data_IF_347274048995
#
_entry.id   IF_347274048995
#
_cell.length_a   1.000
_cell.length_b   1.000
_cell.length_c   1.000
_cell.angle_alpha   90.00
_cell.angle_beta   90.00
_cell.angle_gamma   90.00
#
_symmetry.space_group_name_H-M   'P 1'
#
loop_
_entity.id
_entity.type
_entity.pdbx_description
1 polymer ?
#
# COMPACT_ATOMS: atom_id res chain seq x y z
N UNK A 1 -60.10 66.57 73.98
CA UNK A 1 -59.07 65.81 74.05
C UNK A 1 -58.63 65.22 72.58
N UNK A 2 -58.07 66.52 72.50
CA UNK A 2 -57.97 66.29 70.83
C UNK A 2 -56.07 66.56 70.53
N UNK A 3 -55.21 67.12 71.51
CA UNK A 3 -53.35 67.40 71.73
C UNK A 3 -53.02 65.91 71.29
N UNK A 4 -53.68 64.95 72.00
CA UNK A 4 -52.83 63.40 72.27
C UNK A 4 -53.26 62.99 70.92
N UNK A 5 -54.26 62.59 70.42
CA UNK A 5 -54.48 62.37 69.20
C UNK A 5 -53.75 62.82 68.17
N UNK A 6 -53.44 64.47 68.03
CA UNK A 6 -52.69 65.14 66.83
C UNK A 6 -50.92 64.32 67.61
N UNK A 7 -50.82 64.74 68.30
CA UNK A 7 -49.41 63.95 69.21
C UNK A 7 -49.23 62.73 68.42
N UNK A 8 -49.94 61.61 68.54
CA UNK A 8 -50.25 60.54 67.90
C UNK A 8 -50.02 60.23 66.26
N UNK A 9 -50.69 61.44 65.73
CA UNK A 9 -51.13 61.14 64.29
C UNK A 9 -49.80 61.73 64.03
N UNK A 10 -49.09 62.81 64.24
CA UNK A 10 -47.44 63.25 63.82
C UNK A 10 -46.66 62.40 64.07
N UNK A 11 -46.38 61.62 64.90
CA UNK A 11 -45.45 60.45 65.30
C UNK A 11 -45.76 59.53 64.26
N UNK A 12 -47.11 59.04 63.87
CA UNK A 12 -47.29 58.01 62.95
C UNK A 12 -47.30 58.95 61.49
N UNK A 13 -47.09 60.14 61.02
CA UNK A 13 -46.59 60.40 59.86
C UNK A 13 -45.16 60.79 59.88
N UNK A 14 -44.26 60.99 60.93
CA UNK A 14 -43.37 60.53 61.51
C UNK A 14 -42.53 59.36 60.76
N UNK A 15 -43.06 58.31 61.13
CA UNK A 15 -43.02 57.03 60.87
C UNK A 15 -43.11 56.42 59.63
N UNK A 16 -44.15 57.21 58.95
CA UNK A 16 -44.89 56.47 57.84
C UNK A 16 -43.10 57.47 56.24
N UNK A 17 -43.14 58.38 56.59
CA UNK A 17 -42.28 59.38 56.27
C UNK A 17 -40.97 58.76 56.12
N UNK A 18 -40.22 58.63 57.52
CA UNK A 18 -38.92 57.57 57.63
C UNK A 18 -39.12 56.47 56.94
N UNK A 19 -40.19 55.74 56.59
CA UNK A 19 -40.19 54.04 56.16
C UNK A 19 -40.61 54.39 54.42
N UNK A 20 -40.71 55.35 54.07
CA UNK A 20 -40.94 55.97 52.14
C UNK A 20 -39.68 56.42 52.07
N UNK A 21 -39.35 57.25 52.84
CA UNK A 21 -37.78 57.22 52.75
C UNK A 21 -36.52 55.90 52.53
N UNK A 22 -36.70 55.00 53.16
CA UNK A 22 -36.34 54.17 53.70
C UNK A 22 -36.65 53.19 52.17
N UNK A 23 -37.77 53.03 51.47
CA UNK A 23 -38.09 52.75 50.60
C UNK A 23 -37.49 52.82 49.36
N UNK A 24 -37.03 54.62 49.11
CA UNK A 24 -36.81 55.30 48.16
C UNK A 24 -34.96 54.67 48.46
N UNK A 25 -34.81 55.03 49.42
CA UNK A 25 -33.23 54.37 49.29
C UNK A 25 -33.04 53.09 49.21
N UNK A 26 -33.92 52.08 49.21
CA UNK A 26 -33.29 50.31 49.08
C UNK A 26 -33.72 50.75 47.39
N UNK A 27 -34.78 51.06 46.80
CA UNK A 27 -34.94 50.66 45.47
C UNK A 27 -33.81 51.86 44.73
N UNK A 28 -33.32 53.12 45.22
CA UNK A 28 -32.11 53.65 44.62
C UNK A 28 -30.55 52.24 44.58
N UNK A 29 -30.75 52.25 45.82
CA UNK A 29 -29.50 51.05 46.25
C UNK A 29 -29.70 49.97 44.98
N UNK A 30 -30.88 48.91 44.80
CA UNK A 30 -31.08 48.27 43.84
C UNK A 30 -30.81 48.53 42.53
N UNK A 31 -31.35 49.58 41.79
CA UNK A 31 -30.99 50.94 40.65
C UNK A 31 -29.66 50.84 40.41
N UNK A 32 -28.96 51.10 41.53
CA UNK A 32 -27.56 50.77 41.45
C UNK A 32 -26.69 49.76 41.86
N UNK A 33 -26.93 48.82 42.03
CA UNK A 33 -26.65 47.03 42.23
C UNK A 33 -27.10 46.15 40.53
N UNK A 34 -28.13 46.71 40.49
CA UNK A 34 -28.31 46.41 38.80
C UNK A 34 -27.33 46.94 37.78
N UNK A 35 -26.87 48.21 38.14
CA UNK A 35 -26.01 48.38 36.94
C UNK A 35 -24.85 48.25 37.16
N UNK A 36 -24.47 48.30 38.57
CA UNK A 36 -23.07 47.77 38.71
C UNK A 36 -23.04 46.11 38.32
N UNK A 37 -23.94 45.29 38.37
CA UNK A 37 -23.92 43.82 38.11
C UNK A 37 -24.25 43.55 36.50
N UNK A 38 -24.65 44.89 36.21
CA UNK A 38 -25.35 44.35 34.36
C UNK A 38 -24.64 43.96 33.72
N UNK A 39 -22.99 44.17 33.78
CA UNK A 39 -22.00 43.12 33.35
C UNK A 39 -21.96 41.72 33.14
N UNK A 40 -22.66 41.59 34.65
CA UNK A 40 -22.43 40.21 35.46
C UNK A 40 -23.52 39.56 34.23
N UNK A 41 -24.51 39.85 34.03
CA UNK A 41 -25.73 39.32 33.20
C UNK A 41 -25.36 39.03 32.14
N UNK A 42 -24.17 39.77 31.36
CA UNK A 42 -23.53 39.69 30.03
C UNK A 42 -22.56 38.49 29.98
N UNK A 43 -22.09 38.39 31.02
CA UNK A 43 -21.17 37.14 31.04
C UNK A 43 -21.71 35.85 31.05
N UNK A 44 -23.26 35.36 31.61
CA UNK A 44 -23.56 34.13 31.23
C UNK A 44 -24.24 33.84 30.22
N UNK A 45 -24.41 34.88 29.15
CA UNK A 45 -25.15 34.96 28.22
C UNK A 45 -23.62 34.69 27.10
N UNK A 46 -22.00 35.02 27.41
CA UNK A 46 -21.02 35.19 26.89
C UNK A 46 -20.75 33.53 27.31
N UNK A 47 -20.60 33.17 28.79
CA UNK A 47 -20.50 31.60 28.53
C UNK A 47 -21.29 30.87 27.55
N UNK A 48 -22.55 31.29 27.36
CA UNK A 48 -23.46 30.35 26.79
C UNK A 48 -23.31 30.16 24.92
N UNK A 49 -22.56 31.47 24.33
CA UNK A 49 -22.33 31.95 23.46
C UNK A 49 -20.81 30.88 23.18
N UNK A 50 -19.72 31.28 24.10
CA UNK A 50 -18.92 30.09 23.91
C UNK A 50 -19.01 29.00 24.00
N UNK A 51 -19.84 28.39 24.79
CA UNK A 51 -20.23 26.82 24.86
C UNK A 51 -21.12 27.02 23.74
N UNK A 52 -21.49 27.33 23.09
CA UNK A 52 -22.49 26.62 21.55
C UNK A 52 -21.11 26.70 20.39
N UNK A 53 -20.40 28.07 20.51
CA UNK A 53 -19.22 28.01 19.84
C UNK A 53 -18.05 26.39 19.76
N UNK A 54 -17.53 26.34 21.18
CA UNK A 54 -16.56 25.21 21.26
C UNK A 54 -17.77 24.02 20.55
N UNK A 55 -19.31 23.58 21.10
CA UNK A 55 -19.51 22.56 20.65
C UNK A 55 -19.83 22.26 18.97
N UNK A 56 -19.50 23.42 18.11
CA UNK A 56 -19.93 23.61 16.94
C UNK A 56 -17.85 23.05 16.95
N UNK A 57 -17.08 23.74 17.48
CA UNK A 57 -15.85 23.39 17.01
C UNK A 57 -15.37 21.99 17.14
N UNK A 58 -16.46 21.48 18.25
CA UNK A 58 -15.68 19.88 18.05
C UNK A 58 -16.69 19.10 17.42
N UNK A 59 -17.42 19.30 17.16
CA UNK A 59 -18.63 19.00 16.36
C UNK A 59 -17.83 18.69 14.34
N UNK A 60 -16.88 19.66 14.52
CA UNK A 60 -16.13 20.35 13.05
C UNK A 60 -14.78 19.18 13.06
N UNK A 61 -14.31 19.34 14.54
CA UNK A 61 -13.07 18.34 14.84
C UNK A 61 -13.32 16.82 14.54
N UNK A 62 -14.11 16.47 15.24
CA UNK A 62 -14.87 14.86 15.33
C UNK A 62 -15.14 14.66 13.85
N UNK A 63 -15.64 15.18 13.10
CA UNK A 63 -16.11 14.85 11.64
C UNK A 63 -14.33 15.13 10.77
N UNK A 64 -13.32 15.65 11.06
CA UNK A 64 -12.40 15.82 10.60
C UNK A 64 -11.82 14.60 10.91
N UNK A 65 -11.37 14.60 11.74
CA UNK A 65 -10.96 13.13 12.34
C UNK A 65 -11.47 11.81 11.81
N UNK A 66 -13.28 11.38 11.81
CA UNK A 66 -13.80 10.53 11.02
C UNK A 66 -13.26 10.41 9.61
N UNK A 67 -13.21 11.33 9.04
CA UNK A 67 -13.07 11.37 7.47
C UNK A 67 -11.40 10.80 7.39
N UNK A 68 -10.05 11.68 8.25
CA UNK A 68 -8.78 10.78 8.35
C UNK A 68 -8.71 9.40 8.40
N UNK A 69 -9.80 9.38 9.56
CA UNK A 69 -9.85 7.77 9.87
C UNK A 69 -10.02 6.80 8.44
N UNK A 70 -11.39 7.42 8.00
CA UNK A 70 -12.21 6.43 7.05
C UNK A 70 -10.91 6.58 5.44
N UNK A 71 -10.20 7.91 5.37
CA UNK A 71 -9.00 7.92 4.07
C UNK A 71 -8.13 6.91 4.68
N UNK A 72 -7.28 6.83 5.97
CA UNK A 72 -6.48 5.81 6.80
C UNK A 72 -7.01 4.47 6.37
N UNK A 73 -8.44 4.26 6.56
CA UNK A 73 -8.27 2.55 6.26
C UNK A 73 -8.55 2.22 4.90
N UNK A 74 -9.07 3.12 4.14
CA UNK A 74 -8.94 3.23 2.73
C UNK A 74 -7.95 2.68 2.10
N UNK A 75 -6.95 3.56 2.43
CA UNK A 75 -5.48 3.68 2.22
C UNK A 75 -4.76 2.42 2.77
N UNK A 76 -4.95 1.85 3.74
CA UNK A 76 -4.40 0.85 4.05
C UNK A 76 -4.77 -0.55 3.25
N UNK A 77 -6.25 -0.42 2.95
CA UNK A 77 -6.56 -1.35 2.31
C UNK A 77 -6.28 -1.90 0.86
N UNK A 78 -6.04 -0.45 0.25
CA UNK A 78 -5.19 -0.41 -1.01
C UNK A 78 -4.00 -0.76 -0.91
N UNK A 79 -3.10 -0.65 -0.14
CA UNK A 79 -1.94 -1.10 0.24
C UNK A 79 -1.54 -2.31 0.19
N UNK A 80 -2.71 -3.31 1.24
CA UNK A 80 -2.48 -4.61 1.33
C UNK A 80 -2.97 -5.76 0.13
N UNK A 81 -4.49 -5.18 -0.83
CA UNK A 81 -4.15 -5.07 -1.73
C UNK A 81 -3.24 -5.13 -2.89
N UNK A 82 -2.49 -3.71 -3.16
CA UNK A 82 -1.57 -3.62 -3.57
C UNK A 82 -0.12 -4.66 -3.31
N UNK A 83 -0.07 -4.70 -2.48
CA UNK A 83 1.30 -5.57 -2.01
C UNK A 83 0.95 -7.06 -2.09
N UNK A 84 -0.35 -7.93 -2.26
CA UNK A 84 -0.46 -8.91 -2.84
C UNK A 84 -0.47 -9.37 -4.32
N UNK A 85 -0.74 -8.13 -5.16
CA UNK A 85 -0.69 -8.16 -6.45
C UNK A 85 0.91 -8.05 -6.89
N UNK A 86 1.61 -7.31 -5.91
CA UNK A 86 2.92 -6.99 -6.56
C UNK A 86 3.67 -8.64 -5.99
N UNK A 87 3.06 -8.87 -4.84
CA UNK A 87 4.42 -10.39 -4.62
C UNK A 87 3.87 -11.16 -6.07
N UNK A 88 2.41 -11.54 -6.30
CA UNK A 88 2.09 -12.18 -7.52
C UNK A 88 2.79 -12.16 -8.61
N UNK A 89 2.59 -10.78 -9.07
CA UNK A 89 3.61 -10.46 -9.65
C UNK A 89 5.44 -10.96 -10.08
N UNK A 90 6.12 -10.36 -8.56
CA UNK A 90 7.15 -10.45 -8.50
C UNK A 90 7.74 -12.32 -8.47
N UNK A 91 6.02 -12.98 -8.12
CA UNK A 91 6.55 -14.68 -8.33
C UNK A 91 6.46 -14.94 -9.74
N UNK A 92 5.50 -14.50 -10.49
CA UNK A 92 5.34 -14.93 -11.88
C UNK A 92 6.66 -14.22 -12.59
N UNK A 93 6.84 -12.83 -12.74
CA UNK A 93 8.25 -12.62 -13.42
C UNK A 93 10.01 -13.02 -13.16
N UNK A 94 9.52 -13.98 -11.48
CA UNK A 94 11.30 -14.78 -11.55
C UNK A 94 10.22 -16.41 -12.05
N UNK A 95 9.55 -16.86 -12.63
CA UNK A 95 9.26 -18.07 -13.21
C UNK A 95 9.49 -17.38 -14.20
N UNK A 96 9.19 -16.87 -15.24
CA UNK A 96 9.53 -16.16 -16.69
C UNK A 96 10.67 -16.28 -16.63
N UNK A 97 11.50 -15.36 -16.05
CA UNK A 97 13.35 -15.09 -15.79
C UNK A 97 13.80 -16.59 -15.76
N UNK A 98 13.13 -17.82 -15.06
CA UNK A 98 13.93 -18.80 -15.05
C UNK A 98 13.51 -19.70 -16.80
N UNK A 99 12.21 -19.47 -17.09
CA UNK A 99 11.78 -19.97 -18.59
C UNK A 99 13.01 -18.92 -19.09
N UNK A 100 13.42 -17.93 -19.52
CA UNK A 100 13.41 -17.40 -20.31
C UNK A 100 15.13 -17.63 -20.53
N UNK A 101 15.62 -17.54 -19.30
CA UNK A 101 17.17 -18.50 -19.19
C UNK A 101 17.71 -19.74 -20.36
N UNK A 102 16.67 -20.61 -20.39
CA UNK A 102 16.81 -21.74 -20.69
C UNK A 102 16.54 -21.49 -22.46
N UNK A 103 15.98 -20.73 -23.12
CA UNK A 103 15.33 -19.86 -24.36
C UNK A 103 17.04 -19.22 -25.12
N UNK A 104 17.36 -18.58 -23.95
CA UNK A 104 18.67 -17.90 -23.44
C UNK A 104 19.82 -19.64 -24.42
N UNK A 105 20.06 -20.95 -23.93
CA UNK A 105 20.64 -21.74 -24.42
C UNK A 105 19.72 -22.04 -25.96
N UNK A 106 18.77 -21.58 -26.10
CA UNK A 106 18.16 -22.92 -27.38
C UNK A 106 17.37 -23.66 -26.80
N UNK A 107 17.27 -23.58 -25.82
CA UNK A 107 16.39 -24.51 -25.23
C UNK A 107 14.49 -24.57 -24.88
N UNK A 108 13.70 -24.75 -26.32
CA UNK A 108 12.67 -24.51 -26.12
C UNK A 108 11.58 -25.50 -24.89
N UNK A 109 10.22 -24.51 -24.87
CA UNK A 109 9.32 -25.70 -24.53
C UNK A 109 8.26 -26.82 -25.79
N UNK A 110 8.42 -27.68 -25.44
CA UNK A 110 7.97 -28.66 -26.29
C UNK A 110 6.13 -28.53 -26.97
N UNK A 111 6.13 -28.03 -28.29
CA UNK A 111 5.31 -28.28 -28.88
C UNK A 111 4.00 -29.36 -29.00
N UNK A 112 2.95 -29.58 -28.44
CA UNK A 112 2.45 -31.22 -28.97
C UNK A 112 1.09 -31.27 -29.49
N UNK A 113 1.47 -32.16 -30.70
CA UNK A 113 0.09 -32.12 -31.14
C UNK A 113 -1.10 -33.30 -30.51
N UNK A 114 -2.48 -32.80 -30.99
CA UNK A 114 -3.61 -33.63 -30.56
C UNK A 114 -3.46 -34.70 -30.10
N UNK A 115 -2.61 -35.62 -30.99
CA UNK A 115 -2.68 -37.10 -31.16
C UNK A 115 -1.21 -37.65 -29.94
N UNK A 116 -0.72 -36.58 -29.36
CA UNK A 116 0.31 -37.00 -29.08
C UNK A 116 -0.08 -37.92 -27.75
N UNK A 117 0.56 -39.13 -27.57
CA UNK A 117 0.08 -39.79 -25.93
C UNK A 117 0.81 -39.40 -25.07
N UNK A 118 -0.04 -39.49 -23.86
CA UNK A 118 0.68 -38.79 -22.43
C UNK A 118 2.04 -39.26 -22.02
N UNK A 119 2.39 -40.56 -22.50
CA UNK A 119 3.25 -40.77 -21.97
C UNK A 119 4.37 -40.40 -22.65
N UNK A 120 4.36 -40.51 -23.66
CA UNK A 120 5.40 -39.24 -25.08
C UNK A 120 5.64 -38.01 -24.24
N UNK A 121 4.37 -37.82 -23.98
CA UNK A 121 4.52 -35.92 -23.15
C UNK A 121 5.56 -36.25 -22.05
N UNK A 122 5.22 -36.95 -21.09
CA UNK A 122 6.01 -37.18 -20.26
C UNK A 122 7.82 -37.32 -20.18
N UNK A 123 7.77 -38.35 -21.00
CA UNK A 123 9.10 -38.88 -21.79
C UNK A 123 9.91 -37.38 -22.05
N UNK A 124 9.41 -36.70 -22.86
CA UNK A 124 10.00 -35.69 -23.20
C UNK A 124 10.05 -34.41 -22.61
N UNK A 125 9.24 -34.36 -21.37
CA UNK A 125 9.65 -33.47 -19.97
C UNK A 125 10.99 -33.76 -19.37
N UNK A 126 10.47 -34.76 -19.11
CA UNK A 126 11.93 -35.59 -18.74
C UNK A 126 13.16 -35.14 -19.00
N UNK A 127 13.11 -35.17 -20.81
CA UNK A 127 14.64 -35.38 -20.96
C UNK A 127 14.73 -33.88 -21.20
N UNK A 128 13.49 -33.27 -21.12
CA UNK A 128 13.97 -31.51 -21.15
C UNK A 128 14.28 -31.17 -19.68
N UNK A 129 13.88 -31.73 -18.85
CA UNK A 129 14.31 -31.89 -17.33
C UNK A 129 15.73 -31.92 -17.49
N UNK A 130 16.14 -32.87 -17.65
CA UNK A 130 18.00 -33.53 -17.42
C UNK A 130 18.81 -32.67 -18.45
N UNK A 131 17.75 -31.72 -19.62
CA UNK A 131 18.86 -30.80 -19.96
C UNK A 131 19.73 -29.53 -19.59
N UNK A 132 17.80 -29.11 -18.74
CA UNK A 132 18.06 -28.09 -17.81
C UNK A 132 18.84 -28.18 -16.68
N UNK A 133 19.07 -29.35 -16.07
CA UNK A 133 20.17 -29.90 -15.44
C UNK A 133 21.46 -29.55 -15.20
N UNK A 134 21.87 -30.34 -16.89
CA UNK A 134 22.81 -30.20 -17.24
C UNK A 134 23.60 -28.37 -17.38
N UNK A 135 22.67 -27.76 -18.08
CA UNK A 135 22.73 -26.24 -18.22
C UNK A 135 22.86 -25.62 -17.11
N UNK A 136 22.17 -25.98 -15.87
CA UNK A 136 22.58 -25.12 -14.43
C UNK A 136 23.80 -25.42 -13.96
N UNK A 137 24.25 -26.82 -13.60
CA UNK A 137 25.52 -27.43 -13.53
C UNK A 137 26.94 -26.70 -14.34
N UNK A 138 26.39 -26.00 -15.20
CA UNK A 138 27.72 -25.24 -16.49
C UNK A 138 28.42 -26.48 -17.03
N UNK A 139 27.50 -27.66 -16.84
CA UNK A 139 28.26 -29.07 -17.63
C UNK A 139 27.63 -29.13 -19.19
N UNK A 140 27.02 -28.41 -19.68
CA UNK A 140 26.61 -29.00 -21.25
C UNK A 140 28.14 -28.46 -22.36
N UNK A 141 29.02 -27.84 -21.69
CA UNK A 141 30.22 -27.36 -22.25
C UNK A 141 31.60 -26.80 -21.22
N UNK A 142 32.81 -27.47 -21.94
CA UNK A 142 34.03 -27.71 -21.27
C UNK A 142 34.62 -26.62 -22.08
N UNK A 143 35.35 -25.75 -21.32
CA UNK A 143 36.94 -25.37 -21.14
C UNK A 143 37.46 -24.84 -20.45
N UNK A 144 38.62 -25.76 -20.17
CA UNK A 144 39.91 -25.91 -19.72
C UNK A 144 40.78 -24.57 -19.75
N UNK A 145 40.58 -23.70 -20.96
CA UNK A 145 41.79 -22.92 -21.07
C UNK A 145 41.59 -21.34 -19.99
N UNK A 146 42.06 -21.36 -19.28
CA UNK A 146 42.19 -19.73 -18.45
C UNK A 146 42.99 -19.02 -19.36
N UNK A 147 41.98 -17.74 -19.67
CA UNK A 147 42.80 -16.44 -20.37
C UNK A 147 42.19 -14.97 -20.07
N UNK A 148 42.90 -14.53 -20.52
CA UNK A 148 42.73 -12.81 -19.94
C UNK A 148 42.00 -12.08 -21.40
N UNK A 149 41.17 -11.35 -20.55
CA UNK A 149 40.71 -10.27 -21.95
C UNK A 149 41.26 -8.42 -21.30
N UNK A 150 42.16 -7.96 -21.88
CA UNK A 150 42.51 -6.55 -22.01
C UNK A 150 43.55 -6.58 -20.66
N UNK A 151 44.44 -7.38 -20.22
CA UNK A 151 44.71 -8.32 -18.90
C UNK A 151 44.02 -8.96 -17.68
N UNK A 152 42.71 -8.48 -17.94
CA UNK A 152 41.47 -9.15 -17.13
C UNK A 152 41.06 -10.40 -17.11
N UNK A 153 41.13 -11.33 -16.50
CA UNK A 153 41.11 -12.54 -16.11
C UNK A 153 39.32 -12.68 -16.21
N UNK A 154 38.79 -11.93 -15.57
CA UNK A 154 37.16 -11.77 -14.97
C UNK A 154 36.46 -11.54 -16.55
N UNK A 155 37.02 -10.57 -17.33
CA UNK A 155 36.63 -10.07 -18.80
C UNK A 155 36.78 -11.61 -19.32
N UNK A 156 37.71 -12.66 -19.53
CA UNK A 156 37.80 -13.42 -19.92
C UNK A 156 37.03 -14.40 -19.99
N UNK A 157 36.53 -14.59 -18.22
CA UNK A 157 35.31 -16.15 -18.03
C UNK A 157 34.17 -15.40 -18.06
N UNK A 158 33.66 -14.17 -18.50
CA UNK A 158 32.59 -13.66 -19.08
C UNK A 158 32.42 -13.88 -20.59
N UNK A 159 33.62 -14.18 -20.91
CA UNK A 159 33.52 -13.97 -22.70
C UNK A 159 33.44 -15.47 -23.39
N UNK A 160 34.35 -16.36 -21.62
CA UNK A 160 34.02 -17.30 -22.45
C UNK A 160 32.29 -18.03 -22.19
N UNK A 161 32.19 -18.00 -21.20
CA UNK A 161 30.26 -18.02 -20.87
C UNK A 161 29.51 -17.54 -21.60
N UNK A 162 29.74 -16.23 -22.42
CA UNK A 162 29.03 -15.94 -23.36
C UNK A 162 29.09 -16.86 -25.03
N UNK A 163 30.07 -16.92 -25.13
CA UNK A 163 30.67 -18.04 -26.63
C UNK A 163 30.14 -19.28 -25.64
N UNK A 164 30.09 -19.82 -24.73
CA UNK A 164 29.41 -21.16 -24.67
C UNK A 164 27.77 -21.04 -24.79
N UNK A 165 27.65 -20.12 -24.55
CA UNK A 165 25.86 -19.95 -24.50
C UNK A 165 25.36 -20.16 -25.75
N UNK A 166 26.33 -19.13 -26.90
CA UNK A 166 26.17 -19.16 -27.88
C UNK A 166 25.85 -19.85 -28.86
N UNK A 167 27.28 -20.97 -28.38
CA UNK A 167 27.48 -22.44 -29.30
C UNK A 167 26.56 -23.33 -28.98
N UNK A 168 25.75 -23.23 -27.50
CA UNK A 168 25.05 -24.01 -26.78
C UNK A 168 23.31 -23.91 -28.02
N UNK A 169 23.34 -22.46 -28.13
CA UNK A 169 22.43 -21.62 -28.74
C UNK A 169 21.99 -22.73 -30.42
N UNK A 170 23.31 -22.36 -30.91
CA UNK A 170 23.31 -22.82 -32.15
C UNK A 170 23.09 -24.26 -32.20
N UNK A 171 23.94 -25.18 -31.45
CA UNK A 171 23.66 -26.58 -31.57
C UNK A 171 22.38 -26.53 -31.02
N UNK A 172 22.05 -26.06 -30.23
CA UNK A 172 20.50 -27.23 -29.84
C UNK A 172 19.50 -26.48 -30.93
N UNK A 173 19.67 -25.52 -31.67
CA UNK A 173 18.80 -24.85 -33.05
C UNK A 173 18.94 -25.91 -34.18
N UNK A 174 20.34 -26.43 -34.10
CA UNK A 174 20.59 -27.24 -35.41
C UNK A 174 19.82 -28.83 -34.95
N UNK A 175 20.01 -29.21 -33.34
CA UNK A 175 19.64 -30.34 -33.07
C UNK A 175 17.59 -29.86 -33.37
N UNK A 176 17.06 -29.07 -32.86
CA UNK A 176 15.76 -28.68 -32.98
C UNK A 176 14.83 -28.71 -34.63
N UNK A 177 15.86 -28.44 -35.47
CA UNK A 177 16.32 -28.42 -37.09
C UNK A 177 15.62 -29.93 -36.95
N UNK A 178 16.70 -30.49 -36.97
CA UNK A 178 16.89 -32.03 -37.38
C UNK A 178 15.64 -33.23 -37.07
N UNK A 179 15.04 -32.68 -35.17
CA UNK A 179 14.43 -33.12 -34.69
C UNK A 179 12.95 -33.27 -35.28
N UNK A 180 12.77 -31.70 -35.78
CA UNK A 180 11.50 -31.74 -36.81
C UNK A 180 11.34 -32.17 -38.17
N UNK A 181 12.22 -32.93 -38.14
CA UNK A 181 12.60 -33.46 -39.78
C UNK A 181 12.26 -35.48 -39.89
N UNK A 182 12.22 -35.81 -38.63
CA UNK A 182 12.19 -37.29 -37.96
C UNK A 182 11.00 -37.47 -38.90
N UNK A 183 10.96 -38.61 -39.42
CA UNK A 183 9.72 -39.76 -39.86
C UNK A 183 10.44 -41.26 -39.95
N UNK A 184 9.35 -42.08 -39.96
CA UNK A 184 9.56 -43.21 -39.63
C UNK A 184 10.55 -43.93 -40.73
N UNK A 185 10.58 -43.54 -41.83
CA UNK A 185 11.70 -44.03 -42.82
C UNK A 185 12.84 -43.17 -42.94
N UNK A 186 13.17 -42.18 -42.06
CA UNK A 186 14.74 -41.85 -42.25
C UNK A 186 15.00 -41.33 -40.90
N UNK A 187 15.17 -42.15 -39.89
CA UNK A 187 15.42 -41.91 -38.67
C UNK A 187 17.06 -42.28 -38.67
N UNK A 188 17.44 -43.32 -39.34
CA UNK A 188 18.96 -43.62 -39.15
C UNK A 188 19.90 -42.67 -40.18
N UNK A 189 19.58 -41.83 -40.90
CA UNK A 189 20.01 -40.53 -41.60
C UNK A 189 20.09 -39.22 -40.82
N UNK A 190 18.85 -39.35 -40.07
CA UNK A 190 18.96 -38.08 -39.38
C UNK A 190 19.77 -38.28 -38.05
N UNK A 191 20.00 -39.79 -37.60
CA UNK A 191 21.10 -40.51 -36.52
C UNK A 191 22.32 -40.09 -37.04
N UNK A 192 22.91 -39.91 -38.37
CA UNK A 192 24.36 -39.74 -38.77
C UNK A 192 24.35 -38.42 -38.48
N UNK A 193 23.07 -37.54 -39.16
CA UNK A 193 23.20 -36.15 -39.34
C UNK A 193 23.59 -35.50 -37.78
N UNK A 194 22.97 -36.32 -36.75
CA UNK A 194 23.23 -35.65 -35.00
C UNK A 194 24.88 -35.84 -34.59
N UNK A 195 25.07 -37.36 -34.99
CA UNK A 195 26.87 -37.20 -34.77
C UNK A 195 27.79 -36.34 -35.55
N UNK A 196 27.51 -35.69 -36.85
CA UNK A 196 27.90 -34.49 -37.24
C UNK A 196 27.86 -33.10 -37.30
N UNK A 197 27.14 -32.77 -35.88
CA UNK A 197 26.96 -31.17 -35.44
C UNK A 197 28.57 -31.45 -34.33
#
# INVERSE_FOLDING_TARGET
MDIFNRKKLEKVTEELNNSLNREIELEAEISSLKNKYGGIIDIENEIKFREEEKKKQIEDIESKIEEVKNKSNIFKKRYEEGLEIYKGLKKQISLYNSTIKYYDYGLYEPIYDFNTSEEYKELLKENIEKQKQVINKDGATFCDTLWSVDGSVSKGSLKTKRTKKLMLRAFNGECDSLIAKVKWNNINNINERFNNI
#
